data_IF_155052950040
#
_entry.id   IF_155052950040
#
_cell.length_a   1.000
_cell.length_b   1.000
_cell.length_c   1.000
_cell.angle_alpha   90.00
_cell.angle_beta   90.00
_cell.angle_gamma   90.00
#
_symmetry.space_group_name_H-M   'P 1'
#
loop_
_entity.id
_entity.type
_entity.pdbx_description
1 polymer ?
#
# COMPACT_ATOMS: atom_id res chain seq x y z
N UNK A 1 -3.96 5.27 5.11
CA UNK A 1 -5.11 4.12 5.29
C UNK A 1 -6.16 5.02 5.89
N UNK A 2 -7.06 4.78 5.43
CA UNK A 2 -8.92 5.26 6.47
C UNK A 2 -9.47 3.97 6.36
N UNK A 3 -10.45 3.82 6.92
CA UNK A 3 -11.70 3.08 6.77
C UNK A 3 -12.71 3.64 6.00
N UNK A 4 -13.19 2.51 5.24
CA UNK A 4 -14.32 3.13 4.16
C UNK A 4 -15.29 2.39 4.85
N UNK A 5 -16.77 3.01 5.51
CA UNK A 5 -17.80 1.81 5.54
C UNK A 5 -18.83 1.76 5.01
N UNK A 6 -19.36 0.96 3.89
CA UNK A 6 -20.32 1.06 2.93
C UNK A 6 -21.55 0.51 4.10
N UNK A 7 -22.92 1.26 3.47
CA UNK A 7 -23.85 1.30 3.68
C UNK A 7 -25.43 0.77 2.52
N UNK A 8 -25.91 0.57 3.27
CA UNK A 8 -27.35 0.05 2.14
C UNK A 8 -28.37 0.38 2.85
N UNK A 9 -29.10 0.96 1.92
CA UNK A 9 -30.80 1.78 2.11
C UNK A 9 -31.41 0.11 1.82
N UNK A 10 -32.75 0.70 2.93
CA UNK A 10 -33.54 -0.56 2.83
C UNK A 10 -34.34 -0.42 1.53
N UNK A 11 -34.60 -0.91 0.59
CA UNK A 11 -35.63 -0.72 -0.59
C UNK A 11 -37.16 -1.30 0.16
N UNK A 12 -37.47 -1.36 1.55
CA UNK A 12 -38.45 -2.23 2.21
C UNK A 12 -39.03 -0.77 2.42
N UNK A 13 -40.46 -0.69 2.15
CA UNK A 13 -41.08 0.19 2.65
C UNK A 13 -42.34 -0.39 3.37
N UNK A 14 -41.98 0.42 4.73
CA UNK A 14 -42.86 -0.04 5.40
C UNK A 14 -44.92 0.85 5.15
N UNK A 15 -45.56 -0.27 6.66
CA UNK A 15 -47.14 0.80 6.59
C UNK A 15 -47.22 2.15 6.71
N UNK A 16 -45.78 2.83 7.35
CA UNK A 16 -45.94 4.34 7.27
C UNK A 16 -45.14 4.55 6.39
N UNK A 17 -45.38 4.32 5.17
CA UNK A 17 -45.11 4.90 3.54
C UNK A 17 -43.35 5.53 4.65
N UNK A 18 -42.33 5.22 5.14
CA UNK A 18 -41.04 5.42 5.50
C UNK A 18 -40.00 4.65 4.97
N UNK A 19 -39.12 4.58 4.21
CA UNK A 19 -38.01 3.81 4.23
C UNK A 19 -37.18 3.38 5.56
N UNK A 20 -36.71 2.35 5.36
CA UNK A 20 -36.12 1.43 6.91
C UNK A 20 -34.98 2.11 6.27
N UNK A 21 -34.29 2.67 7.89
CA UNK A 21 -32.89 2.97 7.71
C UNK A 21 -31.73 2.22 7.08
N UNK A 22 -30.65 2.62 6.88
CA UNK A 22 -29.60 2.22 6.30
C UNK A 22 -28.66 1.36 7.07
N UNK A 23 -28.41 0.05 6.49
CA UNK A 23 -27.68 -1.12 7.42
C UNK A 23 -26.25 -0.74 6.97
N UNK A 24 -24.96 -1.16 8.03
CA UNK A 24 -23.81 -1.19 7.40
C UNK A 24 -23.48 -2.30 7.04
N UNK A 25 -22.87 -2.02 5.75
CA UNK A 25 -23.26 -3.79 5.07
C UNK A 25 -21.44 -3.97 4.72
N UNK A 26 -20.53 -3.52 5.18
CA UNK A 26 -18.96 -3.72 5.19
C UNK A 26 -18.31 -2.19 5.14
N UNK A 27 -16.64 -3.00 6.06
CA UNK A 27 -15.90 -1.78 5.97
C UNK A 27 -14.90 -2.05 5.15
N UNK A 28 -14.37 -1.53 4.33
CA UNK A 28 -13.23 -1.97 3.46
C UNK A 28 -11.97 -0.90 4.13
N UNK A 29 -10.99 -1.41 4.05
CA UNK A 29 -9.45 -1.16 4.57
C UNK A 29 -8.76 -0.43 3.47
N UNK A 30 -8.79 0.42 3.41
CA UNK A 30 -7.50 0.80 1.93
C UNK A 30 -6.69 2.13 2.29
N UNK A 31 -5.55 2.39 1.84
CA UNK A 31 -4.82 3.69 1.44
C UNK A 31 -3.57 3.47 0.98
N UNK A 32 -3.11 4.65 0.79
CA UNK A 32 -1.41 4.48 0.11
C UNK A 32 -0.51 4.47 0.92
N UNK A 33 0.51 4.35 1.07
CA UNK A 33 1.94 4.70 1.68
C UNK A 33 2.48 5.13 -0.15
N UNK A 34 3.20 6.23 -0.03
CA UNK A 34 3.76 7.13 -0.58
C UNK A 34 4.93 7.89 0.27
N UNK A 35 6.37 7.00 -0.79
CA UNK A 35 7.66 7.75 -0.41
C UNK A 35 8.29 8.18 -1.76
N UNK A 36 9.55 9.27 -1.52
CA UNK A 36 10.93 8.87 -2.07
C UNK A 36 11.17 7.71 -2.15
N UNK A 37 11.65 7.02 -3.43
CA UNK A 37 12.50 6.39 -3.29
C UNK A 37 13.95 6.31 -2.65
N UNK A 38 14.46 5.28 -1.81
CA UNK A 38 15.76 5.33 -1.30
C UNK A 38 16.22 3.76 -1.40
N UNK A 39 17.72 3.68 -1.20
CA UNK A 39 18.03 2.53 -1.00
C UNK A 39 17.67 1.50 0.29
N UNK A 40 17.09 0.23 -0.03
CA UNK A 40 16.92 -0.47 1.19
C UNK A 40 15.58 -0.42 2.05
N UNK A 41 14.82 1.25 1.67
CA UNK A 41 14.03 1.50 2.99
C UNK A 41 12.12 0.95 2.65
N UNK A 42 12.25 0.30 1.18
CA UNK A 42 11.05 -0.60 0.90
C UNK A 42 11.31 -1.47 0.58
N UNK A 43 12.34 -2.65 0.87
CA UNK A 43 12.58 -3.94 0.52
C UNK A 43 11.34 -4.69 1.19
N UNK A 44 10.88 -4.17 2.00
CA UNK A 44 9.78 -5.57 2.71
C UNK A 44 8.39 -5.51 2.00
N UNK A 45 8.17 -3.99 1.82
CA UNK A 45 6.95 -3.44 0.57
C UNK A 45 7.27 -3.99 -0.70
N UNK A 46 8.40 -3.83 -1.45
CA UNK A 46 8.65 -4.19 -2.29
C UNK A 46 8.77 -6.05 -2.53
N UNK A 47 9.28 -6.77 -1.73
CA UNK A 47 8.65 -8.16 -1.56
C UNK A 47 7.66 -8.50 -1.21
N UNK A 48 6.19 -7.46 -0.43
CA UNK A 48 4.98 -8.04 -0.66
C UNK A 48 4.25 -7.20 -1.92
N UNK A 49 5.13 -6.02 -2.90
CA UNK A 49 4.26 -5.48 -3.72
C UNK A 49 4.57 -6.91 -5.20
N UNK A 50 5.83 -7.41 -5.33
CA UNK A 50 5.84 -8.59 -6.05
C UNK A 50 5.67 -10.38 -5.64
N UNK A 51 5.33 -10.11 -4.59
CA UNK A 51 4.67 -11.85 -3.79
C UNK A 51 6.32 -12.91 -4.06
N UNK A 52 7.29 -12.11 -3.77
CA UNK A 52 8.63 -12.54 -4.67
C UNK A 52 9.75 -12.29 -3.19
N UNK A 53 10.70 -13.16 -3.61
CA UNK A 53 11.71 -12.98 -2.36
C UNK A 53 13.24 -12.62 -2.73
N UNK A 54 13.64 -10.99 -2.09
CA UNK A 54 14.69 -10.58 -2.57
C UNK A 54 16.10 -11.76 -2.67
N UNK A 55 17.07 -12.34 -3.59
CA UNK A 55 18.26 -12.65 -3.60
C UNK A 55 19.45 -11.95 -4.16
N UNK A 56 19.79 -11.19 -3.36
CA UNK A 56 20.63 -10.39 -3.54
C UNK A 56 19.84 -9.36 -4.39
N UNK A 57 20.44 -8.02 -5.03
CA UNK A 57 20.32 -7.21 -5.98
C UNK A 57 18.40 -7.71 -6.64
N UNK A 58 18.03 -8.79 -6.76
CA UNK A 58 17.32 -9.31 -7.58
C UNK A 58 16.07 -9.46 -6.87
N UNK A 59 14.69 -9.23 -7.70
CA UNK A 59 13.25 -9.12 -7.47
C UNK A 59 12.68 -9.89 -8.32
N UNK A 60 12.11 -10.93 -8.24
CA UNK A 60 11.46 -11.54 -9.02
C UNK A 60 9.61 -11.91 -8.71
N UNK A 61 8.78 -11.62 -9.45
CA UNK A 61 7.77 -11.96 -8.98
C UNK A 61 7.61 -13.37 -8.94
N UNK A 62 6.65 -13.45 -7.64
CA UNK A 62 6.15 -15.24 -6.88
C UNK A 62 4.66 -15.27 -6.67
N UNK A 63 4.55 -16.19 -5.36
CA UNK A 63 3.50 -16.20 -4.91
C UNK A 63 3.63 -16.23 -3.59
N UNK A 64 4.33 -15.18 -2.92
CA UNK A 64 4.61 -15.41 -1.33
C UNK A 64 3.77 -14.91 -1.09
N UNK A 65 3.19 -14.80 -0.28
CA UNK A 65 1.73 -13.59 0.14
C UNK A 65 2.67 -13.29 1.61
N UNK A 66 2.32 -11.35 1.73
CA UNK A 66 3.12 -10.88 3.19
C UNK A 66 2.29 -10.19 3.56
N UNK A 67 1.89 -9.94 4.64
CA UNK A 67 0.91 -9.07 5.47
C UNK A 67 1.65 -8.28 6.56
N UNK A 68 1.43 -7.00 6.64
CA UNK A 68 1.68 -6.32 7.60
C UNK A 68 0.58 -5.98 8.62
N UNK A 69 0.93 -5.12 9.32
CA UNK A 69 0.11 -4.70 10.88
C UNK A 69 1.15 -2.97 10.36
N UNK A 70 -0.16 -2.12 10.35
CA UNK A 70 0.20 -0.67 10.21
C UNK A 70 -0.13 -0.21 11.54
N UNK A 71 0.62 0.90 11.83
CA UNK A 71 0.60 1.31 13.30
C UNK A 71 0.27 3.13 12.66
N UNK A 72 -0.79 3.58 13.03
CA UNK A 72 -1.13 5.20 13.19
C UNK A 72 -1.35 5.83 13.78
N UNK A 73 -0.09 6.62 14.41
CA UNK A 73 -0.23 7.08 16.19
C UNK A 73 -0.31 8.82 16.06
N UNK A 74 -1.28 8.98 16.72
CA UNK A 74 -1.70 10.79 17.07
C UNK A 74 -0.89 11.03 18.27
N UNK A 75 0.17 11.00 18.58
CA UNK A 75 0.22 11.44 20.13
C UNK A 75 0.15 12.23 21.02
N UNK A 76 -0.17 13.25 20.00
CA UNK A 76 -1.16 14.84 20.56
C UNK A 76 -2.48 15.10 21.12
N UNK A 77 -3.31 13.79 20.72
CA UNK A 77 -4.16 13.84 20.85
C UNK A 77 -4.55 12.32 21.36
N UNK A 78 -3.86 11.17 22.04
CA UNK A 78 -3.90 9.84 22.18
C UNK A 78 -4.75 9.32 20.99
N UNK A 79 -5.02 8.92 19.73
CA UNK A 79 -5.37 8.26 18.98
C UNK A 79 -4.62 6.96 18.34
N UNK A 80 -4.67 6.22 18.85
CA UNK A 80 -3.82 4.98 18.33
C UNK A 80 -4.62 4.24 17.04
N UNK A 81 -4.81 4.47 16.48
CA UNK A 81 -5.01 3.20 15.06
C UNK A 81 -4.10 1.71 14.49
N UNK A 82 -4.83 0.89 14.75
CA UNK A 82 -3.77 -0.32 14.45
C UNK A 82 -4.37 -0.87 13.28
N UNK A 83 -4.16 -1.22 12.33
CA UNK A 83 -4.59 -2.10 10.90
C UNK A 83 -3.75 -2.84 10.69
N UNK A 84 -4.84 -4.17 10.91
CA UNK A 84 -4.33 -5.55 10.62
C UNK A 84 -4.11 -6.40 8.85
N UNK A 85 -3.42 -7.08 8.45
CA UNK A 85 -3.79 -7.71 7.49
C UNK A 85 -3.04 -7.25 6.70
N UNK A 86 -3.02 -5.68 6.03
CA UNK A 86 -2.28 -5.00 5.53
C UNK A 86 -1.47 -5.33 4.44
N UNK A 87 -2.29 -5.43 2.93
CA UNK A 87 -1.50 -6.02 2.09
C UNK A 87 -0.94 -5.20 0.53
N UNK A 88 0.00 -5.20 -0.03
CA UNK A 88 -0.07 -4.30 -1.08
C UNK A 88 -0.41 -4.87 -2.08
N UNK A 89 -1.60 -3.95 -2.55
CA UNK A 89 -2.50 -4.52 -3.79
C UNK A 89 -1.92 -3.57 -5.20
N UNK A 90 -1.56 -2.99 -5.20
CA UNK A 90 -1.03 -1.88 -6.20
C UNK A 90 0.04 -1.89 -6.22
N UNK A 91 1.41 -1.53 -6.76
CA UNK A 91 2.45 -0.54 -6.54
C UNK A 91 2.32 0.13 -7.80
N UNK A 92 2.77 1.25 -7.89
CA UNK A 92 3.73 2.53 -8.96
C UNK A 92 4.93 2.77 -8.33
N UNK A 93 5.55 3.02 -9.30
CA UNK A 93 6.75 3.74 -9.21
C UNK A 93 6.48 4.40 -10.19
N UNK A 94 7.41 5.86 -10.46
CA UNK A 94 7.61 7.21 -11.06
C UNK A 94 8.85 7.50 -11.12
N UNK A 95 9.28 7.90 -12.30
CA UNK A 95 10.58 7.83 -12.72
C UNK A 95 10.41 9.25 -13.58
N UNK A 96 10.10 10.59 -13.21
CA UNK A 96 9.97 11.61 -13.65
C UNK A 96 11.40 11.90 -14.94
N UNK A 97 11.38 13.09 -15.27
CA UNK A 97 12.26 13.42 -16.36
C UNK A 97 13.38 14.75 -15.83
N UNK A 98 12.71 15.20 -14.47
CA UNK A 98 13.37 15.68 -13.78
C UNK A 98 12.98 15.69 -12.52
N UNK A 99 13.66 15.78 -11.55
CA UNK A 99 13.03 15.64 -9.97
C UNK A 99 13.71 13.94 -9.34
N UNK A 100 12.59 14.08 -8.23
CA UNK A 100 12.85 12.82 -7.70
C UNK A 100 11.88 11.45 -8.00
N UNK A 101 12.64 10.32 -7.28
CA UNK A 101 11.50 9.14 -7.83
C UNK A 101 10.58 8.62 -7.02
N UNK A 102 9.55 8.26 -7.35
CA UNK A 102 8.46 8.08 -6.20
C UNK A 102 7.74 6.84 -5.99
N UNK A 103 7.49 6.13 -5.07
CA UNK A 103 6.95 4.83 -4.67
C UNK A 103 5.89 5.31 -4.05
N UNK A 104 4.67 4.76 -4.96
CA UNK A 104 3.67 4.31 -4.32
C UNK A 104 3.37 3.06 -4.34
N UNK A 105 2.68 2.67 -2.60
CA UNK A 105 2.25 1.17 -2.21
C UNK A 105 0.92 1.45 -1.87
N UNK A 106 -0.22 1.19 -2.60
CA UNK A 106 -1.65 1.20 -2.30
C UNK A 106 -1.84 -0.25 -1.46
N UNK A 107 -2.20 0.11 -0.35
CA UNK A 107 -2.70 -1.21 0.59
C UNK A 107 -3.96 -1.10 1.27
N UNK A 108 -4.09 -2.99 0.94
CA UNK A 108 -5.79 -3.38 1.70
C UNK A 108 -5.67 -3.73 3.03
N UNK A 109 -6.36 -4.21 3.61
CA UNK A 109 -6.01 -4.52 4.88
C UNK A 109 -7.56 -5.10 5.28
N UNK A 110 -7.70 -6.29 6.38
CA UNK A 110 -8.60 -7.05 6.67
C UNK A 110 -9.69 -6.34 7.85
N UNK A 111 -8.56 -5.45 9.09
CA UNK A 111 -9.52 -5.57 10.08
C UNK A 111 -8.28 -3.85 10.91
N UNK A 112 -9.47 -3.35 11.69
CA UNK A 112 -8.54 -2.51 11.84
C UNK A 112 -9.46 -1.66 13.63
N UNK A 113 -8.45 -1.61 14.30
CA UNK A 113 -8.85 -1.38 15.98
C UNK A 113 -8.12 -0.26 16.47
N UNK A 114 -9.01 0.66 17.04
CA UNK A 114 -8.82 2.01 17.64
C UNK A 114 -8.11 1.99 19.31
N UNK A 115 -7.63 2.42 19.58
CA UNK A 115 -7.20 2.64 20.89
C UNK A 115 -6.74 3.88 21.60
N UNK A 116 -6.52 3.83 22.77
CA UNK A 116 -6.25 5.10 23.88
C UNK A 116 -4.47 5.13 24.21
N UNK A 117 -3.89 3.82 23.89
CA UNK A 117 -2.82 3.41 24.39
C UNK A 117 -1.61 2.96 23.18
N UNK A 118 -0.36 3.06 23.51
CA UNK A 118 0.03 2.89 22.07
C UNK A 118 0.86 1.16 22.26
N UNK A 119 0.60 0.97 21.40
CA UNK A 119 0.80 -0.80 21.59
C UNK A 119 2.17 -0.86 20.43
N UNK A 120 2.79 0.21 19.91
CA UNK A 120 3.89 -0.34 19.50
C UNK A 120 5.21 0.46 20.57
N UNK A 121 5.79 -1.02 20.58
CA UNK A 121 6.89 -0.81 21.93
C UNK A 121 8.19 -0.04 21.24
N UNK A 122 8.33 -0.64 20.23
CA UNK A 122 9.87 -0.36 19.36
C UNK A 122 9.92 0.30 18.25
N UNK A 123 10.37 1.47 17.90
CA UNK A 123 10.12 2.10 16.75
C UNK A 123 11.62 2.39 16.31
N UNK A 124 11.99 1.59 14.99
CA UNK A 124 13.46 1.65 14.04
C UNK A 124 13.26 3.20 13.78
N UNK A 125 14.54 3.78 14.01
CA UNK A 125 14.82 4.94 13.39
C UNK A 125 14.43 5.35 12.18
N UNK A 126 14.32 6.33 11.42
CA UNK A 126 14.16 6.38 10.27
C UNK A 126 15.70 6.11 9.68
N UNK A 127 15.33 6.16 8.45
CA UNK A 127 16.56 5.80 7.81
C UNK A 127 16.96 7.12 6.98
N UNK A 128 18.52 6.92 7.27
CA UNK A 128 19.50 8.29 6.76
C UNK A 128 19.77 8.10 5.24
N UNK A 129 19.42 6.97 4.20
CA UNK A 129 19.57 7.02 3.45
C UNK A 129 19.55 8.30 2.60
N UNK A 130 19.97 8.66 1.48
CA UNK A 130 19.52 9.77 0.27
C UNK A 130 18.52 9.31 -0.50
N UNK A 131 17.18 10.33 -0.95
CA UNK A 131 16.78 10.04 -1.83
C UNK A 131 16.95 9.81 -3.05
N UNK A 132 16.55 8.99 -3.93
CA UNK A 132 16.75 8.71 -5.52
C UNK A 132 16.51 9.94 -6.52
N UNK A 133 16.90 10.39 -7.34
CA UNK A 133 16.19 10.97 -8.34
C UNK A 133 16.95 10.62 -9.83
N UNK A 134 16.45 10.73 -10.76
CA UNK A 134 16.32 10.37 -12.08
C UNK A 134 18.06 10.20 -12.09
N UNK A 135 18.68 11.00 -11.86
CA UNK A 135 20.15 11.22 -11.94
C UNK A 135 21.14 10.36 -11.32
N UNK A 136 20.26 9.21 -10.60
CA UNK A 136 20.95 8.08 -9.92
C UNK A 136 20.95 7.11 -10.74
N UNK A 137 19.59 6.30 -11.79
CA UNK A 137 19.87 5.37 -12.46
C UNK A 137 20.80 5.64 -13.55
N UNK A 138 21.79 4.11 -13.10
CA UNK A 138 22.59 3.80 -14.11
C UNK A 138 22.69 3.42 -15.44
N UNK A 139 21.93 2.26 -15.37
CA UNK A 139 21.35 2.01 -16.44
C UNK A 139 20.11 1.22 -17.10
N UNK A 140 19.47 1.53 -18.00
CA UNK A 140 17.82 0.44 -18.26
C UNK A 140 18.22 -0.40 -19.02
N UNK A 141 17.94 -2.12 -18.43
CA UNK A 141 18.28 -2.97 -19.16
C UNK A 141 16.76 -3.87 -19.31
N UNK A 142 16.68 -4.29 -20.42
CA UNK A 142 15.56 -5.04 -20.92
C UNK A 142 16.22 -6.18 -21.45
N UNK A 143 15.33 -7.52 -21.24
CA UNK A 143 16.28 -8.96 -21.39
C UNK A 143 17.75 -9.07 -21.32
N UNK A 144 18.26 -8.08 -20.14
CA UNK A 144 19.96 -8.38 -19.82
C UNK A 144 20.36 -6.92 -20.90
N UNK A 145 19.54 -7.12 -22.23
CA UNK A 145 20.09 -5.65 -23.20
C UNK A 145 20.44 -4.16 -22.69
N UNK A 146 21.54 -3.41 -22.54
CA UNK A 146 21.29 -2.13 -21.99
C UNK A 146 20.51 -1.55 -23.02
N UNK A 147 19.64 -0.15 -22.60
CA UNK A 147 18.95 0.70 -23.65
C UNK A 147 19.55 1.96 -23.58
N UNK A 148 21.41 2.09 -22.70
CA UNK A 148 22.37 3.11 -23.10
C UNK A 148 22.91 3.50 -24.31
N UNK A 149 22.30 4.43 -25.17
CA UNK A 149 22.77 4.93 -26.75
C UNK A 149 22.00 4.13 -27.68
N UNK A 150 21.18 3.14 -27.22
CA UNK A 150 19.82 2.85 -28.12
C UNK A 150 18.59 3.64 -27.67
N UNK A 151 18.20 3.92 -26.75
CA UNK A 151 17.00 4.75 -26.21
C UNK A 151 17.13 5.83 -25.34
N UNK A 152 16.56 6.77 -25.84
CA UNK A 152 16.30 7.67 -24.50
C UNK A 152 15.32 7.62 -23.41
N UNK A 153 15.09 7.44 -22.94
CA UNK A 153 14.28 7.01 -22.00
C UNK A 153 14.06 8.33 -21.09
N UNK A 154 13.23 9.33 -21.39
CA UNK A 154 13.16 10.62 -20.22
C UNK A 154 12.31 10.47 -19.37
N UNK A 155 11.26 9.63 -19.26
CA UNK A 155 10.45 9.53 -18.17
C UNK A 155 10.37 7.67 -17.80
N UNK A 156 9.84 7.47 -16.68
CA UNK A 156 9.71 5.93 -16.34
C UNK A 156 8.66 5.65 -15.95
N UNK A 157 7.05 5.18 -16.07
CA UNK A 157 6.14 4.62 -15.09
C UNK A 157 6.15 3.41 -15.17
N UNK A 158 6.36 2.42 -13.96
CA UNK A 158 5.76 1.10 -13.36
C UNK A 158 4.70 0.99 -13.03
N UNK A 159 3.86 -0.26 -12.91
CA UNK A 159 2.35 -0.29 -12.41
C UNK A 159 2.45 -1.75 -12.10
N UNK A 160 2.47 -2.57 -10.98
CA UNK A 160 1.80 -3.81 -10.38
C UNK A 160 0.72 -3.76 -9.70
N UNK A 161 0.16 -4.52 -10.62
CA UNK A 161 -1.61 -4.69 -9.89
C UNK A 161 -1.18 -6.00 -9.92
N UNK A 162 -2.26 -6.91 -8.25
CA UNK A 162 -2.06 -8.12 -7.68
C UNK A 162 -3.04 -8.58 -7.72
N UNK A 163 -4.54 -7.64 -8.59
CA UNK A 163 -5.87 -7.69 -8.77
C UNK A 163 -6.53 -8.33 -7.10
N UNK A 164 -6.41 -8.18 -6.36
CA UNK A 164 -6.71 -8.11 -4.75
C UNK A 164 -8.04 -7.31 -4.15
N UNK A 165 -9.09 -8.53 -4.34
CA UNK A 165 -10.19 -8.32 -4.06
C UNK A 165 -10.68 -8.38 -2.43
N UNK A 166 -11.76 -7.74 -2.23
CA UNK A 166 -12.07 -7.52 -0.73
C UNK A 166 -12.86 -9.27 -0.38
N UNK A 167 -12.21 -9.61 0.24
CA UNK A 167 -13.11 -11.13 0.51
C UNK A 167 -14.13 -11.08 1.49
N UNK A 168 -15.22 -10.99 1.33
CA UNK A 168 -16.22 -10.64 2.71
C UNK A 168 -17.42 -11.84 2.86
N UNK A 169 -17.26 -11.99 4.32
CA UNK A 169 -17.54 -13.71 4.40
C UNK A 169 -18.92 -13.30 5.58
N UNK A 170 -19.89 -13.98 5.19
CA UNK A 170 -21.47 -13.44 6.04
C UNK A 170 -20.71 -13.64 7.71
N UNK A 171 -21.05 -12.85 8.42
CA UNK A 171 -21.57 -13.12 10.03
C UNK A 171 -19.57 -12.79 10.83
N UNK A 172 -19.12 -12.00 10.05
CA UNK A 172 -17.50 -11.99 10.95
C UNK A 172 -17.54 -10.26 10.44
N UNK A 173 -18.49 -9.66 11.24
CA UNK A 173 -18.34 -7.73 11.04
C UNK A 173 -17.90 -7.27 12.30
#
# INVERSE_FOLDING_TARGET
LSPTVNTQVSDEITDSRISQGSVVSSADIQGDLVGELSYGTFDKLLESAFYGTWTGDVLTVGSTRRTFTVAKNFNDVSVYTLFRGMHVSVFALDIPSDGKITATFTMAGLDYADGDTNTVADINPPTTTPLMSNLNIGSISVDGQSLEGVACVSALTVNLDNSLQAQRCIGSG
#
